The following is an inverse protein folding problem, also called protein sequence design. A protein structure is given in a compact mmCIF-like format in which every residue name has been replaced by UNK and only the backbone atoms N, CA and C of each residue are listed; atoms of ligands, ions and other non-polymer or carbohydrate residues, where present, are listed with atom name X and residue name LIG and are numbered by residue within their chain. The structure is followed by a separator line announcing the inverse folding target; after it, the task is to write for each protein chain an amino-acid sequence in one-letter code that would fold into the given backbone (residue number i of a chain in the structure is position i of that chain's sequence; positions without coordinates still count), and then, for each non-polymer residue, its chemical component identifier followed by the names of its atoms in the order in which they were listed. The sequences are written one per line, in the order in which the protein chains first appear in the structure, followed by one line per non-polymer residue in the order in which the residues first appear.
data_IF_036219384133
#
_entry.id   IF_036219384133
#
_cell.length_a   1.000
_cell.length_b   1.000
_cell.length_c   1.000
_cell.angle_alpha   90.00
_cell.angle_beta   90.00
_cell.angle_gamma   90.00
#
_symmetry.space_group_name_H-M   'P 1'
#
loop_
_entity.id
_entity.type
_entity.pdbx_description
1 polymer ?
#
# COMPACT_ATOMS: atom_id res chain seq x y z
N UNK A 1 -6.51 -20.86 -19.89
CA UNK A 1 -5.96 -21.55 -21.15
C UNK A 1 -7.08 -21.33 -22.24
N UNK A 2 -6.93 -20.53 -23.23
CA UNK A 2 -7.97 -20.43 -24.27
C UNK A 2 -8.43 -19.54 -24.74
N UNK A 3 -8.09 -18.13 -23.51
CA UNK A 3 -8.90 -16.54 -23.87
C UNK A 3 -7.90 -15.98 -24.89
N UNK A 4 -6.44 -16.06 -25.07
CA UNK A 4 -5.84 -15.92 -26.32
C UNK A 4 -5.48 -16.99 -27.25
N UNK A 5 -5.91 -16.53 -28.56
CA UNK A 5 -5.68 -17.28 -29.80
C UNK A 5 -4.55 -17.16 -30.66
N UNK A 6 -3.66 -15.73 -29.96
CA UNK A 6 -2.61 -15.51 -31.24
C UNK A 6 -1.34 -15.92 -30.15
N UNK A 7 -1.00 -16.24 -28.75
CA UNK A 7 -0.25 -16.12 -28.05
C UNK A 7 -0.41 -17.73 -27.25
N UNK A 8 0.89 -18.01 -26.95
CA UNK A 8 0.79 -19.01 -25.98
C UNK A 8 1.73 -18.97 -24.78
N UNK A 9 -0.04 -19.34 -24.16
CA UNK A 9 0.02 -18.69 -22.41
C UNK A 9 1.12 -19.31 -21.58
N UNK A 10 1.70 -20.89 -22.09
CA UNK A 10 2.32 -21.71 -21.38
C UNK A 10 3.65 -21.27 -21.64
N UNK A 11 4.24 -20.29 -22.39
CA UNK A 11 5.39 -19.73 -22.55
C UNK A 11 5.66 -18.33 -21.64
N UNK A 12 5.13 -17.64 -21.21
CA UNK A 12 4.85 -16.76 -20.19
C UNK A 12 5.90 -17.30 -19.42
N UNK A 13 6.12 -16.29 -18.71
CA UNK A 13 7.05 -16.04 -17.72
C UNK A 13 6.28 -15.15 -16.63
N UNK A 14 5.68 -15.04 -15.53
CA UNK A 14 5.13 -14.12 -14.48
C UNK A 14 5.88 -14.55 -13.29
N UNK A 15 6.47 -12.84 -13.02
CA UNK A 15 8.23 -12.94 -12.20
C UNK A 15 7.82 -11.95 -10.90
N UNK A 16 7.67 -12.10 -10.02
CA UNK A 16 6.89 -11.53 -8.62
C UNK A 16 8.47 -11.24 -7.85
N UNK A 17 8.87 -9.61 -7.76
CA UNK A 17 10.31 -8.93 -7.19
C UNK A 17 9.90 -8.66 -5.71
N UNK A 18 10.42 -8.56 -4.61
CA UNK A 18 9.99 -8.19 -3.59
C UNK A 18 11.36 -8.30 -2.32
N UNK A 19 11.77 -7.08 -2.42
CA UNK A 19 12.91 -6.88 -1.17
C UNK A 19 12.68 -7.48 0.14
N UNK A 20 11.37 -7.81 0.59
CA UNK A 20 11.02 -8.44 1.55
C UNK A 20 11.49 -10.20 1.81
N UNK A 21 11.24 -10.87 2.68
CA UNK A 21 11.62 -12.61 2.58
C UNK A 21 10.53 -13.07 2.31
N UNK A 22 9.27 -12.27 2.47
CA UNK A 22 7.85 -12.89 1.47
C UNK A 22 7.06 -11.95 1.45
N UNK A 23 6.41 -12.37 0.15
CA UNK A 23 5.02 -11.24 -0.25
C UNK A 23 3.85 -11.32 0.77
N UNK A 24 3.64 -9.63 0.90
CA UNK A 24 2.55 -9.21 2.10
C UNK A 24 3.40 -9.06 3.28
N UNK A 25 4.09 -8.25 3.56
CA UNK A 25 4.88 -8.73 4.79
C UNK A 25 3.85 -7.75 5.50
N UNK A 26 3.40 -7.43 5.87
CA UNK A 26 1.87 -6.65 6.95
C UNK A 26 1.36 -8.15 7.22
N UNK A 27 0.57 -8.67 6.49
CA UNK A 27 -0.06 -9.94 6.90
C UNK A 27 0.13 -10.51 7.89
N UNK A 28 2.37 -10.74 7.77
CA UNK A 28 2.97 -11.76 9.03
C UNK A 28 3.03 -13.22 7.62
N UNK A 29 4.19 -13.93 8.41
CA UNK A 29 5.17 -14.89 7.75
C UNK A 29 4.13 -16.19 7.79
N UNK A 30 3.17 -16.87 8.51
CA UNK A 30 2.07 -17.29 8.17
C UNK A 30 1.57 -17.39 6.73
N UNK A 31 1.07 -16.07 6.73
CA UNK A 31 0.06 -15.60 5.42
C UNK A 31 0.68 -15.68 4.53
N UNK A 32 2.37 -15.30 4.69
CA UNK A 32 3.18 -14.79 3.64
C UNK A 32 3.69 -15.94 2.66
N UNK A 33 4.05 -17.31 3.62
CA UNK A 33 3.69 -18.79 3.32
C UNK A 33 2.75 -18.91 2.31
N UNK A 34 1.66 -18.92 3.02
CA UNK A 34 0.33 -18.95 2.23
C UNK A 34 -0.26 -18.45 1.19
N UNK A 35 0.52 -17.73 0.86
CA UNK A 35 0.63 -16.55 -0.39
C UNK A 35 1.74 -17.25 -1.33
N UNK A 36 2.94 -17.43 -0.90
CA UNK A 36 3.83 -18.12 -2.29
C UNK A 36 3.32 -19.63 -2.42
N UNK A 37 2.93 -19.98 -1.39
CA UNK A 37 1.89 -21.71 -2.37
C UNK A 37 1.44 -21.38 -2.91
N UNK A 38 -0.06 -21.00 -3.28
CA UNK A 38 -0.59 -20.02 -3.51
C UNK A 38 -0.28 -19.31 -5.42
N UNK A 39 0.87 -18.28 -4.82
CA UNK A 39 1.77 -18.37 -6.09
C UNK A 39 2.30 -19.10 -7.10
N UNK A 40 2.97 -19.55 -6.22
CA UNK A 40 3.51 -21.41 -7.27
C UNK A 40 2.98 -21.89 -7.78
N UNK A 41 1.90 -22.26 -7.12
CA UNK A 41 0.91 -23.24 -7.91
C UNK A 41 -0.04 -22.69 -9.13
N UNK A 42 -0.31 -20.98 -9.12
CA UNK A 42 0.00 -20.70 -10.58
C UNK A 42 0.71 -20.30 -11.60
N UNK A 43 2.00 -20.47 -11.22
CA UNK A 43 3.01 -20.88 -11.98
C UNK A 43 4.11 -19.26 -11.52
N UNK A 44 3.94 -18.91 -10.85
CA UNK A 44 4.60 -17.36 -10.37
C UNK A 44 6.22 -17.56 -9.84
N UNK A 45 6.38 -17.18 -10.52
CA UNK A 45 8.63 -17.19 -9.81
C UNK A 45 8.53 -16.27 -9.34
N UNK A 46 9.01 -16.40 -7.82
CA UNK A 46 9.04 -15.41 -6.41
C UNK A 46 10.92 -15.14 -6.42
N UNK A 47 11.06 -14.04 -6.62
CA UNK A 47 12.44 -13.43 -6.47
C UNK A 47 12.11 -12.72 -5.07
N UNK A 48 12.51 -13.18 -4.14
CA UNK A 48 12.15 -12.61 -2.45
C UNK A 48 13.84 -12.31 -2.06
N UNK A 49 13.86 -11.52 -1.30
CA UNK A 49 14.86 -10.67 -0.52
C UNK A 49 15.84 -9.55 -1.99
N UNK A 50 15.11 -9.76 -2.86
CA UNK A 50 15.50 -9.05 -4.05
C UNK A 50 15.10 -7.67 -4.09
N UNK A 51 16.30 -6.35 -4.64
CA UNK A 51 15.63 -5.05 -5.03
C UNK A 51 16.11 -4.64 -6.55
N UNK A 52 15.11 -4.54 -7.09
CA UNK A 52 15.25 -3.46 -8.56
C UNK A 52 16.30 -2.68 -8.62
N UNK A 53 17.27 -2.25 -9.27
CA UNK A 53 18.72 -1.26 -8.86
C UNK A 53 18.59 -0.39 -10.43
N UNK A 54 17.92 -1.60 -11.33
CA UNK A 54 17.75 -0.70 -12.66
C UNK A 54 16.92 -0.99 -13.52
N UNK A 55 16.14 -0.34 -14.42
CA UNK A 55 14.93 -0.72 -15.41
C UNK A 55 14.94 -0.01 -16.50
N UNK A 56 15.13 -0.91 -17.80
CA UNK A 56 15.39 -0.74 -19.08
C UNK A 56 14.76 -0.88 -20.19
N UNK A 57 14.68 -0.78 -21.11
CA UNK A 57 13.42 -1.17 -22.21
C UNK A 57 13.56 -3.21 -22.59
N UNK A 58 14.56 -3.35 -21.80
CA UNK A 58 14.86 -5.08 -22.08
C UNK A 58 14.52 -5.64 -21.50
N UNK A 59 14.86 -5.14 -19.80
CA UNK A 59 14.58 -6.03 -18.43
C UNK A 59 14.68 -5.29 -17.28
N UNK A 60 14.92 -6.03 -16.34
CA UNK A 60 15.42 -5.04 -15.08
C UNK A 60 16.31 -5.94 -14.53
N UNK A 61 17.41 -5.35 -13.68
CA UNK A 61 18.58 -5.72 -13.02
C UNK A 61 18.40 -5.61 -11.79
N UNK A 62 18.25 -6.93 -10.76
CA UNK A 62 18.09 -7.09 -9.75
C UNK A 62 19.48 -7.13 -8.59
N UNK A 63 19.25 -7.09 -7.19
CA UNK A 63 20.35 -7.01 -6.09
C UNK A 63 19.76 -7.67 -4.81
N UNK A 64 20.30 -9.34 -4.89
CA UNK A 64 19.85 -9.56 -3.86
C UNK A 64 20.69 -9.33 -2.72
N UNK A 65 20.21 -9.48 -1.33
CA UNK A 65 20.53 -9.09 -0.17
C UNK A 65 22.02 -10.12 0.29
N UNK A 66 21.67 -10.76 -0.73
CA UNK A 66 23.20 -11.98 -0.54
C UNK A 66 24.39 -11.03 -1.50
N UNK A 67 24.05 -10.25 -1.81
CA UNK A 67 24.86 -9.14 -2.71
C UNK A 67 25.07 -9.61 -4.04
N UNK A 68 24.61 -10.96 -4.81
CA UNK A 68 24.57 -11.60 -6.04
C UNK A 68 23.55 -10.38 -6.94
N UNK A 69 23.96 -10.40 -7.86
CA UNK A 69 23.17 -9.74 -8.70
C UNK A 69 22.79 -10.16 -9.90
N UNK A 70 21.34 -9.94 -10.50
CA UNK A 70 20.67 -11.10 -11.68
C UNK A 70 20.11 -10.02 -12.92
N UNK A 71 19.91 -10.17 -13.88
CA UNK A 71 19.39 -9.51 -15.11
C UNK A 71 18.40 -10.33 -15.39
N UNK A 72 17.11 -10.03 -15.55
CA UNK A 72 15.93 -10.48 -16.03
C UNK A 72 15.48 -10.08 -16.95
N UNK A 73 15.50 -10.31 -18.44
CA UNK A 73 14.65 -9.92 -19.49
C UNK A 73 13.44 -10.04 -19.54
N UNK A 74 12.52 -8.76 -20.10
CA UNK A 74 10.98 -8.75 -19.65
C UNK A 74 10.82 -7.64 -20.65
N UNK A 75 9.58 -7.80 -21.34
CA UNK A 75 9.15 -6.96 -22.37
C UNK A 75 8.22 -6.11 -21.38
N UNK A 76 7.71 -6.74 -20.85
CA UNK A 76 6.38 -5.81 -19.33
C UNK A 76 6.42 -5.73 -18.30
N UNK A 77 6.80 -4.61 -17.98
CA UNK A 77 7.34 -4.61 -16.31
C UNK A 77 6.38 -3.74 -15.81
N UNK A 78 5.48 -4.20 -14.77
CA UNK A 78 4.62 -3.55 -13.34
C UNK A 78 5.30 -3.27 -12.50
N UNK A 79 5.53 -1.39 -12.29
CA UNK A 79 6.05 -1.50 -11.11
C UNK A 79 4.76 -1.17 -10.17
N UNK A 80 4.84 -2.15 -8.81
CA UNK A 80 4.15 -1.87 -7.92
C UNK A 80 4.72 -1.83 -6.40
N UNK A 81 5.52 -1.56 -6.42
CA UNK A 81 6.60 -1.65 -5.19
C UNK A 81 6.66 0.08 -4.26
N UNK A 82 5.34 0.22 -3.70
CA UNK A 82 5.30 1.44 -2.92
C UNK A 82 4.39 2.26 -3.89
N UNK A 83 4.46 3.31 -2.88
CA UNK A 83 3.45 4.78 -3.18
C UNK A 83 4.22 6.26 -2.52
N UNK A 84 4.38 6.95 -3.09
CA UNK A 84 4.86 8.27 -2.44
C UNK A 84 3.42 9.13 -2.29
N UNK A 85 3.63 10.12 -1.54
CA UNK A 85 2.70 11.55 -1.32
C UNK A 85 2.51 12.54 -2.64
N UNK A 86 1.85 12.90 -3.27
CA UNK A 86 1.77 13.91 -3.60
C UNK A 86 2.91 14.66 -3.86
N UNK A 87 3.54 15.67 -4.77
CA UNK A 87 4.36 16.54 -4.74
C UNK A 87 3.72 18.14 -3.55
N UNK A 88 2.41 18.02 -3.92
CA UNK A 88 1.89 19.11 -3.00
C UNK A 88 1.97 18.84 -1.41
N UNK A 89 2.39 18.25 -1.19
CA UNK A 89 2.73 17.60 0.53
C UNK A 89 4.31 18.48 0.32
N UNK A 90 4.94 18.34 -0.64
CA UNK A 90 6.24 19.22 -0.38
C UNK A 90 6.30 20.51 -0.48
N UNK A 91 5.00 20.76 -1.31
CA UNK A 91 5.02 22.38 -1.81
C UNK A 91 4.58 23.23 -0.58
N UNK A 92 3.32 22.06 -0.16
CA UNK A 92 2.69 22.70 1.45
C UNK A 92 3.51 22.95 2.75
N UNK A 93 5.14 22.23 2.57
CA UNK A 93 5.41 22.40 3.73
C UNK A 93 6.55 23.07 3.45
N UNK A 94 7.55 23.49 2.00
CA UNK A 94 7.86 24.16 2.00
C UNK A 94 7.19 25.90 1.83
N UNK A 95 5.78 26.01 1.33
CA UNK A 95 5.07 27.57 1.46
C UNK A 95 4.96 27.63 3.28
N UNK A 96 4.31 26.73 3.98
CA UNK A 96 4.29 26.96 5.73
C UNK A 96 5.03 26.89 6.97
N UNK A 97 6.15 25.92 6.33
CA UNK A 97 7.27 25.29 6.83
C UNK A 97 6.82 24.27 7.61
N UNK A 98 5.67 23.22 7.58
CA UNK A 98 5.48 22.06 7.98
C UNK A 98 6.52 21.47 8.03
N UNK A 99 6.60 20.22 8.66
CA UNK A 99 7.94 19.00 8.63
C UNK A 99 6.77 17.97 7.38
N UNK A 100 7.98 17.32 6.42
CA UNK A 100 7.14 16.70 5.65
C UNK A 100 8.53 15.48 5.72
N UNK A 101 7.88 14.40 5.66
CA UNK A 101 8.84 12.96 5.78
C UNK A 101 9.74 12.51 4.41
N UNK A 102 10.04 11.66 4.60
CA UNK A 102 10.98 11.31 2.83
C UNK A 102 9.88 11.04 2.01
N UNK A 103 8.60 10.51 2.18
CA UNK A 103 7.69 9.81 1.38
C UNK A 103 7.05 11.03 0.87
N UNK A 104 6.74 12.44 1.75
CA UNK A 104 6.31 13.38 1.35
C UNK A 104 4.79 13.45 1.94
N UNK A 105 4.96 12.97 2.75
CA UNK A 105 3.36 13.10 4.23
C UNK A 105 3.73 14.41 4.81
N UNK A 106 2.97 15.10 5.33
CA UNK A 106 2.61 16.33 5.74
C UNK A 106 2.54 16.20 7.26
N UNK A 107 3.43 16.11 8.19
CA UNK A 107 2.86 16.15 9.94
C UNK A 107 2.25 16.71 10.22
N UNK A 108 0.77 16.56 10.82
CA UNK A 108 -0.79 16.53 11.18
C UNK A 108 -0.55 16.94 12.39
N UNK A 109 -1.47 17.78 13.15
CA UNK A 109 -1.93 18.03 14.30
C UNK A 109 -2.52 16.51 14.54
N UNK A 110 -3.09 16.16 16.04
CA UNK A 110 -4.07 15.35 16.19
C UNK A 110 -5.85 15.69 15.53
N UNK A 111 -6.07 16.64 14.95
CA UNK A 111 -7.31 17.04 14.46
C UNK A 111 -7.22 17.14 13.10
N UNK A 112 -5.91 16.67 12.89
CA UNK A 112 -5.72 16.67 11.37
C UNK A 112 -5.24 18.09 10.35
N UNK A 113 -5.53 18.87 11.23
CA UNK A 113 -5.31 20.27 10.76
C UNK A 113 -3.51 20.26 10.54
N UNK A 114 -3.05 21.34 9.83
CA UNK A 114 -1.29 21.97 9.53
C UNK A 114 -1.16 22.71 10.74
N UNK A 115 -0.05 22.27 11.52
CA UNK A 115 0.58 22.78 12.41
C UNK A 115 0.57 25.05 11.98
N UNK A 116 -0.18 25.35 13.07
CA UNK A 116 -0.50 26.75 13.02
C UNK A 116 -1.18 27.31 11.56
N UNK A 117 -2.02 26.36 10.91
CA UNK A 117 -2.67 26.57 9.97
C UNK A 117 -3.99 25.52 10.37
N UNK A 118 -4.99 25.86 11.25
CA UNK A 118 -6.21 25.29 11.65
C UNK A 118 -7.54 25.41 10.68
N UNK A 119 -7.07 26.15 9.27
CA UNK A 119 -8.12 26.69 8.43
C UNK A 119 -7.65 25.17 7.11
N UNK A 120 -6.56 24.26 7.52
CA UNK A 120 -5.64 23.33 6.67
C UNK A 120 -6.03 22.57 7.04
N UNK A 121 -6.58 21.03 5.99
CA UNK A 121 -6.46 19.59 6.87
C UNK A 121 -5.90 19.44 5.59
N UNK A 122 -4.93 18.15 6.20
CA UNK A 122 -4.31 17.16 5.24
C UNK A 122 -4.95 15.62 5.75
N UNK A 123 -4.94 15.15 4.67
CA UNK A 123 -6.00 13.54 4.53
C UNK A 123 -5.28 12.38 4.56
N UNK A 124 -5.44 11.78 4.27
CA UNK A 124 -5.14 9.99 3.22
C UNK A 124 -3.73 9.63 3.48
N UNK A 125 -3.33 9.78 1.86
CA UNK A 125 -2.46 9.49 2.00
C UNK A 125 -1.05 10.37 1.69
N UNK A 126 -1.73 11.42 1.89
CA UNK A 126 -0.47 12.88 2.34
C UNK A 126 -0.41 13.34 3.67
N UNK A 127 -1.18 12.97 4.46
CA UNK A 127 -0.85 13.27 6.27
C UNK A 127 0.27 11.76 6.73
N UNK A 128 0.91 12.70 7.67
CA UNK A 128 1.69 11.70 8.68
C UNK A 128 1.18 11.98 9.63
N UNK A 129 0.72 10.52 9.78
CA UNK A 129 -0.05 10.24 11.40
C UNK A 129 0.62 9.38 12.09
N UNK A 130 0.75 9.53 13.19
CA UNK A 130 1.23 8.07 14.09
C UNK A 130 -0.28 7.10 13.58
N UNK A 131 0.87 5.73 13.57
CA UNK A 131 -0.13 4.31 13.69
C UNK A 131 -1.42 4.25 12.20
N UNK A 132 -1.32 5.30 11.15
CA UNK A 132 -2.44 5.14 10.43
C UNK A 132 -1.32 4.45 9.01
N UNK A 133 -1.79 3.77 8.38
CA UNK A 133 -1.01 3.01 7.19
C UNK A 133 -2.03 4.14 6.03
N UNK A 134 -0.34 4.03 4.91
CA UNK A 134 -1.32 4.53 3.65
C UNK A 134 -1.98 3.46 2.92
N UNK A 135 -3.47 3.63 3.39
CA UNK A 135 -4.52 2.85 2.85
C UNK A 135 -5.79 3.00 2.97
N UNK A 136 -6.89 2.56 1.97
CA UNK A 136 -8.09 3.35 1.84
C UNK A 136 -8.68 3.90 2.60
N UNK A 137 -8.84 2.91 4.19
CA UNK A 137 -9.66 3.50 5.37
C UNK A 137 -8.69 4.34 5.68
N UNK A 138 -7.49 4.59 5.55
CA UNK A 138 -6.57 5.97 6.50
C UNK A 138 -8.22 7.28 5.99
N UNK A 139 -7.67 7.55 4.47
CA UNK A 139 -8.14 8.22 4.13
C UNK A 139 -9.64 8.24 4.09
N UNK A 140 -10.46 7.35 4.32
CA UNK A 140 -12.26 7.37 4.44
C UNK A 140 -12.11 7.87 5.85
N UNK A 141 -11.76 7.54 6.82
CA UNK A 141 -11.87 7.96 8.24
C UNK A 141 -11.55 9.39 8.15
N UNK A 142 -10.32 9.80 7.74
CA UNK A 142 -9.51 10.66 8.40
C UNK A 142 -10.49 11.85 7.43
N UNK A 143 -10.99 11.67 6.19
CA UNK A 143 -11.71 12.40 5.09
C UNK A 143 -13.32 12.53 6.13
N UNK A 144 -14.19 11.86 6.59
CA UNK A 144 -15.42 11.48 7.44
C UNK A 144 -14.99 12.74 8.94
N UNK A 145 -13.82 12.63 9.38
CA UNK A 145 -13.41 13.12 10.78
C UNK A 145 -13.46 14.48 9.78
N UNK A 146 -12.82 14.90 9.06
CA UNK A 146 -12.72 16.09 8.86
C UNK A 146 -13.56 17.41 8.32
N UNK A 147 -14.94 16.58 7.32
CA UNK A 147 -15.63 16.69 6.83
C UNK A 147 -16.86 17.16 8.42
N UNK A 148 -16.71 16.13 9.09
CA UNK A 148 -17.81 16.61 10.30
C UNK A 148 -17.37 17.82 11.44
N UNK A 149 -15.32 17.96 10.98
CA UNK A 149 -15.36 19.13 12.13
C UNK A 149 -15.59 20.41 11.34
N UNK A 150 -15.30 20.41 9.86
CA UNK A 150 -15.50 21.50 8.95
C UNK A 150 -17.01 21.89 9.12
N UNK A 151 -18.29 20.74 8.94
CA UNK A 151 -19.56 21.23 8.76
C UNK A 151 -19.99 21.87 10.58
N UNK A 152 -19.43 21.19 11.36
CA UNK A 152 -19.76 22.03 12.73
C UNK A 152 -19.17 23.43 13.25
N UNK A 153 -17.57 23.63 12.54
CA UNK A 153 -17.15 24.76 12.48
C UNK A 153 -18.39 26.16 12.08
N UNK A 154 -18.64 25.34 10.58
CA UNK A 154 -19.55 26.31 9.70
C UNK A 154 -20.53 26.50 10.43
N UNK A 155 -21.75 25.54 11.37
CA UNK A 155 -22.43 25.79 11.90
C UNK A 155 -22.41 26.31 13.02
N UNK A 156 -21.42 27.28 13.21
CA UNK A 156 -20.86 27.84 14.94
C UNK A 156 -20.88 27.25 15.98
N UNK A 157 -20.98 25.21 15.29
CA UNK A 157 -21.21 24.15 16.92
C UNK A 157 -20.00 23.18 17.59
N UNK A 158 -19.67 23.07 18.27
CA UNK A 158 -18.56 21.86 18.77
C UNK A 158 -18.63 21.08 17.72
N UNK A 159 -17.52 20.62 17.00
CA UNK A 159 -16.97 19.19 16.65
C UNK A 159 -17.74 18.03 17.35
N UNK A 160 -17.66 17.01 16.81
CA UNK A 160 -18.46 15.82 17.99
C UNK A 160 -17.26 15.22 18.30
N UNK A 161 -16.24 15.17 17.33
CA UNK A 161 -14.94 14.56 18.38
C UNK A 161 -13.20 15.93 17.86
N UNK A 162 -12.56 16.23 19.04
CA UNK A 162 -11.68 16.89 18.93
C UNK A 162 -10.45 16.69 18.32
N UNK A 163 -9.91 15.16 18.12
CA UNK A 163 -8.83 14.26 18.03
C UNK A 163 -9.69 13.41 16.91
N UNK A 164 -8.78 12.76 15.84
CA UNK A 164 -9.00 12.16 14.87
C UNK A 164 -8.13 10.42 15.74
N UNK A 165 -8.90 9.64 15.48
CA UNK A 165 -8.54 8.44 16.00
C UNK A 165 -9.22 7.42 14.61
N UNK A 166 -8.08 6.66 14.68
CA UNK A 166 -8.12 5.96 13.73
C UNK A 166 -8.54 4.12 13.94
N UNK A 167 -9.24 3.48 13.07
CA UNK A 167 -10.35 2.40 13.78
C UNK A 167 -9.09 0.96 12.55
N UNK A 168 -8.64 0.46 13.02
CA UNK A 168 -7.98 -0.45 11.98
C UNK A 168 -8.85 -1.75 11.80
N UNK A 169 -9.59 -1.63 10.27
CA UNK A 169 -10.29 -2.99 9.83
C UNK A 169 -9.86 -4.15 9.38
N UNK A 170 -8.73 -3.88 9.41
CA UNK A 170 -7.34 -5.25 9.20
C UNK A 170 -7.21 -5.03 7.69
N UNK A 171 -6.47 -5.90 6.97
CA UNK A 171 -6.19 -5.97 5.79
C UNK A 171 -6.17 -7.34 5.53
N UNK A 172 -6.84 -7.45 4.05
CA UNK A 172 -7.03 -8.07 2.88
C UNK A 172 -6.02 -7.89 1.38
N UNK A 173 -5.59 -9.05 0.55
CA UNK A 173 -5.46 -9.16 -0.50
C UNK A 173 -6.02 -10.21 -1.29
N UNK A 174 -6.52 -10.41 -2.20
CA UNK A 174 -6.76 -11.23 -3.50
C UNK A 174 -5.35 -11.40 -3.97
N UNK A 175 -5.08 -13.18 -4.22
CA UNK A 175 -4.30 -13.40 -4.62
C UNK A 175 -4.57 -14.11 -6.10
N UNK A 176 -5.60 -14.77 -6.49
CA UNK A 176 -6.38 -14.86 -7.80
C UNK A 176 -7.87 -15.15 -7.64
N UNK A 177 -8.81 -15.40 -8.18
CA UNK A 177 -9.85 -16.20 -8.32
C UNK A 177 -9.85 -16.99 -7.38
N UNK A 178 -11.07 -16.53 -6.25
CA UNK A 178 -11.45 -17.40 -5.36
C UNK A 178 -10.20 -17.78 -4.51
N UNK A 179 -8.87 -16.87 -4.22
CA UNK A 179 -8.10 -16.91 -3.04
C UNK A 179 -8.09 -15.69 -3.39
N UNK A 180 -8.44 -15.40 -1.62
CA UNK A 180 -7.43 -14.77 -0.94
C UNK A 180 -6.88 -14.58 0.76
N UNK A 181 -5.98 -13.71 1.46
CA UNK A 181 -5.77 -13.54 2.49
C UNK A 181 -6.42 -12.50 3.01
N UNK A 182 -6.76 -13.16 4.59
CA UNK A 182 -7.66 -11.65 5.26
C UNK A 182 -6.65 -12.04 6.65
N UNK A 183 -6.31 -10.60 7.13
CA UNK A 183 -5.50 -10.72 8.85
C UNK A 183 -6.54 -8.95 9.26
N UNK A 184 -7.55 -9.49 10.29
CA UNK A 184 -8.67 -8.70 11.31
C UNK A 184 -8.27 -9.06 12.49
N UNK A 185 -7.67 -8.08 13.51
CA UNK A 185 -6.60 -8.34 14.76
C UNK A 185 -5.92 -9.79 14.89
N UNK A 186 -6.54 -10.59 15.46
CA UNK A 186 -5.68 -12.05 15.48
C UNK A 186 -6.44 -13.07 14.84
N UNK A 187 -7.77 -12.35 13.80
CA UNK A 187 -7.80 -13.81 12.61
C UNK A 187 -7.41 -13.46 11.81
N UNK A 188 -7.15 -14.89 11.24
CA UNK A 188 -6.25 -14.52 9.83
C UNK A 188 -7.25 -15.77 8.90
N UNK A 189 -7.52 -15.13 8.17
CA UNK A 189 -8.19 -16.38 6.94
C UNK A 189 -7.55 -16.43 5.40
N UNK A 190 -7.80 -17.45 4.77
CA UNK A 190 -7.28 -17.60 3.50
C UNK A 190 -8.11 -18.79 2.42
N UNK A 191 -7.84 -19.02 2.01
CA UNK A 191 -8.11 -19.57 0.23
C UNK A 191 -9.71 -18.54 0.06
N UNK A 192 -10.91 -19.20 -0.38
CA UNK A 192 -12.11 -19.12 -0.68
C UNK A 192 -12.88 -18.47 0.37
N UNK A 193 -12.76 -19.03 1.78
CA UNK A 193 -13.69 -17.98 2.76
C UNK A 193 -13.01 -16.76 3.13
N UNK A 194 -12.08 -16.02 2.95
CA UNK A 194 -11.45 -15.15 2.49
C UNK A 194 -11.56 -14.52 1.46
N UNK A 195 -11.95 -15.23 0.37
CA UNK A 195 -11.95 -14.28 -0.65
C UNK A 195 -13.82 -13.95 -0.99
N UNK A 196 -14.63 -14.58 -0.36
CA UNK A 196 -15.94 -14.35 -0.24
C UNK A 196 -16.12 -13.27 0.92
N UNK A 197 -15.24 -12.83 1.81
CA UNK A 197 -15.00 -12.15 2.78
C UNK A 197 -14.37 -10.90 2.50
N UNK A 198 -13.92 -10.82 1.14
CA UNK A 198 -13.19 -9.48 0.34
C UNK A 198 -14.37 -8.70 -0.50
#
# INVERSE_FOLDING_TARGET
KGEFRNIDPTKARVILVDGAEHPLPPFGEQLGHKTEEALAKLGVEMKMNAFVTDVDSEGVTLKYKSGEDERIESVCKVWAAGVSASPLGRALGEATGAEVDRAGRVTVNKDLTLPGHPEIFVLGDMMAFPGVPGVAQGAIQSARFAADTVAARLAGRKPRATEFSYFDKGSMATIARFKAVVKMGNTKMTGFTAWVAW
#
